data_IF_533152245978
#
_entry.id   IF_533152245978
#
_cell.length_a   1.000
_cell.length_b   1.000
_cell.length_c   1.000
_cell.angle_alpha   90.00
_cell.angle_beta   90.00
_cell.angle_gamma   90.00
#
_symmetry.space_group_name_H-M   'P 1'
#
loop_
_entity.id
_entity.type
_entity.pdbx_description
1 polymer ?
#
# COMPACT_ATOMS: atom_id res chain seq x y z
N UNK A 1 7.87 -21.07 -16.68
CA UNK A 1 7.91 -19.86 -17.51
C UNK A 1 8.65 -18.60 -17.12
N UNK A 2 10.01 -18.57 -17.76
CA UNK A 2 10.49 -17.15 -16.90
C UNK A 2 9.56 -15.99 -17.57
N UNK A 3 8.65 -15.26 -16.73
CA UNK A 3 8.27 -14.09 -17.01
C UNK A 3 9.67 -12.87 -16.34
N UNK A 4 10.71 -12.79 -17.29
CA UNK A 4 11.40 -11.70 -17.50
C UNK A 4 10.88 -10.67 -18.36
N UNK A 5 10.06 -9.95 -17.95
CA UNK A 5 9.32 -8.40 -18.45
C UNK A 5 10.03 -7.42 -17.11
N UNK A 6 11.20 -7.25 -17.19
CA UNK A 6 11.47 -5.82 -16.90
C UNK A 6 11.10 -4.67 -17.67
N UNK A 7 9.59 -4.49 -17.69
CA UNK A 7 9.21 -3.35 -18.42
C UNK A 7 10.31 -2.19 -17.34
N UNK A 8 11.06 -1.80 -18.37
CA UNK A 8 11.53 -0.21 -17.40
C UNK A 8 10.62 0.98 -16.81
N UNK A 9 10.30 0.28 -15.55
CA UNK A 9 9.08 1.70 -14.88
C UNK A 9 9.81 2.11 -14.48
N UNK A 10 9.26 3.45 -14.90
CA UNK A 10 9.70 5.23 -14.73
C UNK A 10 9.58 4.70 -12.94
N UNK A 11 11.05 5.39 -12.23
CA UNK A 11 10.97 5.49 -11.26
C UNK A 11 10.88 6.21 -10.58
N UNK A 12 10.06 6.67 -9.18
CA UNK A 12 9.68 8.39 -8.99
C UNK A 12 11.04 8.94 -9.20
N UNK A 13 11.01 10.36 -8.96
CA UNK A 13 11.94 11.19 -9.31
C UNK A 13 12.15 11.30 -7.89
N UNK A 14 13.41 11.78 -7.00
CA UNK A 14 13.58 11.69 -6.02
C UNK A 14 13.65 12.91 -5.27
N UNK A 15 12.42 13.66 -4.70
CA UNK A 15 12.64 14.71 -4.02
C UNK A 15 13.53 15.14 -2.87
N UNK A 16 14.81 15.35 -2.74
CA UNK A 16 15.90 15.57 -1.18
C UNK A 16 15.32 16.37 -0.35
N UNK A 17 14.80 16.14 0.66
CA UNK A 17 14.53 16.55 2.24
C UNK A 17 15.55 17.00 2.56
N UNK A 18 15.30 18.43 3.35
CA UNK A 18 16.63 18.93 3.03
C UNK A 18 17.02 18.74 4.71
N UNK A 19 18.10 18.66 5.51
CA UNK A 19 18.20 17.84 6.87
C UNK A 19 17.67 19.45 7.87
N UNK A 20 16.68 18.28 8.39
CA UNK A 20 15.75 18.91 9.53
C UNK A 20 15.12 19.88 8.99
N UNK A 21 14.56 19.81 8.01
CA UNK A 21 13.53 20.16 6.98
C UNK A 21 12.05 19.16 7.22
N UNK A 22 10.86 20.03 6.63
CA UNK A 22 9.67 18.82 6.90
C UNK A 22 10.02 18.51 5.17
N UNK A 23 9.46 17.38 4.86
CA UNK A 23 9.45 16.45 3.91
C UNK A 23 8.82 17.17 2.82
N UNK A 24 9.01 17.58 1.73
CA UNK A 24 8.05 18.34 0.70
C UNK A 24 6.95 17.86 0.43
N UNK A 25 6.37 16.86 0.23
CA UNK A 25 5.55 15.98 -0.21
C UNK A 25 5.04 16.00 1.00
N UNK A 26 4.73 16.36 2.15
CA UNK A 26 4.18 16.13 3.13
C UNK A 26 3.68 17.86 3.66
N UNK A 27 5.29 18.73 3.57
CA UNK A 27 4.57 20.37 3.76
C UNK A 27 3.55 20.46 2.16
N UNK A 28 3.28 20.17 1.67
CA UNK A 28 2.47 20.03 -0.11
C UNK A 28 0.70 19.48 0.05
N UNK A 29 0.81 19.04 1.09
CA UNK A 29 -0.05 18.23 1.74
C UNK A 29 -0.42 19.26 2.92
N UNK A 30 0.42 19.73 3.85
CA UNK A 30 -0.11 21.04 4.41
C UNK A 30 -0.91 21.92 3.73
N UNK A 31 -0.03 22.76 3.02
CA UNK A 31 -0.14 23.47 1.81
C UNK A 31 -1.17 23.33 1.14
N UNK A 32 -1.85 22.26 1.22
CA UNK A 32 -3.40 22.30 0.16
C UNK A 32 -4.02 21.57 1.17
N UNK A 33 -4.16 21.72 2.58
CA UNK A 33 -5.38 21.87 3.81
C UNK A 33 -5.58 20.12 3.71
N UNK A 34 -4.76 19.20 3.54
CA UNK A 34 -5.02 18.20 3.13
C UNK A 34 -5.15 17.20 4.83
N UNK A 35 -5.87 16.96 5.89
CA UNK A 35 -6.19 16.56 7.18
C UNK A 35 -4.97 15.51 7.44
N UNK A 36 -3.73 15.27 7.28
CA UNK A 36 -3.28 14.54 7.42
C UNK A 36 -2.41 13.72 9.21
N UNK A 37 -2.73 14.97 9.79
CA UNK A 37 -2.33 14.85 11.37
C UNK A 37 -3.38 14.28 11.98
N UNK A 38 -4.93 14.54 11.24
CA UNK A 38 -6.14 13.92 12.29
C UNK A 38 -6.76 12.79 11.79
N UNK A 39 -6.56 11.91 12.66
CA UNK A 39 -7.32 10.11 12.49
C UNK A 39 -8.54 10.44 11.40
N UNK A 40 -8.56 9.20 10.88
CA UNK A 40 -9.51 9.04 10.10
C UNK A 40 -11.51 9.12 10.96
N UNK A 41 -11.16 8.68 12.23
CA UNK A 41 -12.12 8.47 12.95
C UNK A 41 -12.44 10.19 12.70
N UNK A 42 -11.62 10.91 13.16
CA UNK A 42 -11.99 12.65 13.77
C UNK A 42 -12.29 13.22 12.41
N UNK A 43 -11.96 12.52 11.36
CA UNK A 43 -12.26 13.05 9.99
C UNK A 43 -13.99 12.88 9.73
N UNK A 44 -13.95 11.22 9.92
CA UNK A 44 -15.08 10.78 9.75
C UNK A 44 -16.36 11.51 10.45
N UNK A 45 -15.95 11.86 11.58
CA UNK A 45 -17.15 12.69 12.76
C UNK A 45 -17.41 14.15 11.94
N UNK A 46 -15.88 14.65 11.38
CA UNK A 46 -16.38 16.09 10.86
C UNK A 46 -16.93 16.43 9.35
N UNK A 47 -16.65 14.97 8.62
CA UNK A 47 -17.00 15.33 7.50
C UNK A 47 -18.10 14.68 7.13
N UNK A 48 -18.04 13.19 7.60
CA UNK A 48 -19.01 12.32 7.29
C UNK A 48 -18.36 11.28 6.33
N UNK A 49 -19.01 10.07 6.09
CA UNK A 49 -18.94 9.65 5.00
C UNK A 49 -19.69 10.00 3.95
N UNK A 50 -19.42 10.36 2.70
CA UNK A 50 -20.16 10.69 1.83
C UNK A 50 -19.80 9.40 0.26
N UNK A 51 -20.87 9.85 -0.66
CA UNK A 51 -20.56 9.24 -2.21
C UNK A 51 -19.71 9.96 -2.66
N UNK A 52 -18.32 9.46 -3.15
CA UNK A 52 -17.45 10.31 -4.25
C UNK A 52 -17.91 10.81 -5.26
N UNK A 53 -17.77 12.02 -5.72
CA UNK A 53 -18.26 12.72 -6.47
C UNK A 53 -18.43 12.12 -8.09
N UNK A 54 -17.59 11.08 -8.56
CA UNK A 54 -17.35 10.56 -9.58
C UNK A 54 -17.38 9.10 -9.64
N UNK A 55 -16.88 8.70 -8.41
CA UNK A 55 -17.23 7.17 -8.66
C UNK A 55 -18.46 6.42 -7.89
N UNK A 56 -19.28 7.59 -7.27
CA UNK A 56 -20.46 6.96 -6.02
C UNK A 56 -19.96 6.04 -5.11
N UNK A 57 -18.86 5.23 -4.72
CA UNK A 57 -18.38 4.72 -3.72
C UNK A 57 -17.82 5.73 -2.09
N UNK A 58 -17.89 4.86 -1.52
CA UNK A 58 -17.86 5.56 0.30
C UNK A 58 -16.78 6.15 0.30
N UNK A 59 -16.58 7.36 0.11
CA UNK A 59 -15.62 8.37 0.50
C UNK A 59 -15.60 9.54 1.67
N UNK A 60 -14.09 9.96 1.63
CA UNK A 60 -14.30 11.21 2.69
C UNK A 60 -13.74 12.21 1.70
N UNK A 61 -14.49 13.55 1.67
CA UNK A 61 -14.66 14.18 0.93
C UNK A 61 -14.45 15.73 1.39
N UNK A 62 -12.81 16.37 0.80
CA UNK A 62 -12.66 17.25 1.35
C UNK A 62 -12.56 18.91 0.75
N UNK A 63 -13.52 19.42 0.68
CA UNK A 63 -14.05 20.55 0.23
C UNK A 63 -13.38 21.88 0.43
N UNK A 64 -13.08 21.57 1.63
CA UNK A 64 -11.95 23.08 2.12
C UNK A 64 -10.34 22.94 1.91
N UNK A 65 -9.92 21.79 1.33
CA UNK A 65 -8.99 21.46 1.00
C UNK A 65 -8.56 22.39 -0.42
N UNK A 66 -7.27 23.42 -0.52
CA UNK A 66 -7.05 23.40 -1.82
C UNK A 66 -7.21 22.58 -2.93
N UNK A 67 -8.02 22.84 -4.16
CA UNK A 67 -8.40 22.37 -4.85
C UNK A 67 -6.95 21.98 -6.27
N UNK A 68 -6.93 21.04 -6.65
CA UNK A 68 -5.63 21.28 -8.31
C UNK A 68 -5.94 21.82 -9.58
N UNK A 69 -5.61 22.31 -9.99
CA UNK A 69 -6.23 23.26 -11.21
C UNK A 69 -6.50 22.13 -12.21
N UNK A 70 -7.50 22.36 -12.93
CA UNK A 70 -8.53 21.92 -13.61
C UNK A 70 -9.41 20.77 -12.73
N UNK A 71 -9.58 20.69 -11.21
CA UNK A 71 -9.68 19.78 -10.66
C UNK A 71 -10.90 19.48 -10.85
N UNK A 72 -11.82 18.08 -11.12
CA UNK A 72 -13.08 17.45 -11.45
C UNK A 72 -13.69 17.22 -10.52
N UNK A 73 -13.43 17.00 -9.22
CA UNK A 73 -13.94 16.92 -7.69
C UNK A 73 -12.58 17.16 -6.16
N UNK A 74 -13.52 17.61 -5.65
CA UNK A 74 -12.65 17.99 -4.15
C UNK A 74 -11.50 16.50 -3.93
N UNK A 75 -10.43 17.15 -3.51
CA UNK A 75 -9.46 15.66 -2.92
C UNK A 75 -10.56 14.78 -2.04
N UNK A 76 -10.41 13.67 -2.41
CA UNK A 76 -10.92 12.98 -1.66
C UNK A 76 -10.32 11.50 -0.49
N UNK A 77 -10.55 10.74 0.47
CA UNK A 77 -10.07 9.91 0.58
C UNK A 77 -10.78 8.41 0.78
N UNK A 78 -10.58 7.35 0.25
CA UNK A 78 -11.02 6.17 0.68
C UNK A 78 -11.75 5.98 2.49
N UNK A 79 -13.59 5.37 2.46
CA UNK A 79 -13.91 5.50 3.17
C UNK A 79 -14.21 3.80 3.76
N UNK A 80 -13.10 2.99 3.41
CA UNK A 80 -13.74 1.82 2.97
C UNK A 80 -13.78 0.86 4.64
N UNK A 81 -14.57 0.58 4.90
CA UNK A 81 -14.66 -0.66 6.52
C UNK A 81 -13.87 -1.17 6.76
N UNK A 82 -12.72 -1.67 6.32
CA UNK A 82 -11.48 -2.38 6.33
C UNK A 82 -10.66 -1.66 7.02
N UNK A 83 -10.33 -0.08 6.85
CA UNK A 83 -9.90 0.67 7.07
C UNK A 83 -9.42 1.13 8.69
N UNK A 84 -8.67 0.81 9.03
CA UNK A 84 -8.77 0.70 10.55
C UNK A 84 -9.22 2.73 11.14
N UNK A 85 -9.94 2.93 11.42
CA UNK A 85 -10.04 4.29 11.72
C UNK A 85 -9.04 5.46 12.95
N UNK A 86 -8.51 4.83 13.48
CA UNK A 86 -7.61 5.30 14.59
C UNK A 86 -6.37 5.97 14.66
N UNK A 87 -6.17 5.82 13.00
CA UNK A 87 -4.90 6.05 12.17
C UNK A 87 -5.20 7.69 11.22
N UNK A 88 -4.37 8.26 11.08
CA UNK A 88 -4.52 9.35 9.92
C UNK A 88 -4.60 8.93 8.83
N UNK A 89 -5.47 9.46 7.89
CA UNK A 89 -5.26 8.90 6.35
C UNK A 89 -3.74 9.41 5.89
N UNK A 90 -3.71 8.17 5.26
CA UNK A 90 -2.38 7.80 4.40
C UNK A 90 -2.38 8.30 2.93
N UNK A 91 -3.53 8.03 2.33
CA UNK A 91 -3.98 7.99 0.70
C UNK A 91 -4.97 9.14 0.52
N UNK A 92 -4.36 10.04 0.03
CA UNK A 92 -5.44 11.05 -0.63
C UNK A 92 -5.31 10.77 -2.17
N UNK A 93 -6.35 11.14 -2.84
CA UNK A 93 -6.81 11.08 -4.28
C UNK A 93 -7.88 12.24 -4.71
N UNK A 94 -7.34 13.07 -5.93
CA UNK A 94 -8.39 14.23 -6.91
C UNK A 94 -8.02 13.20 -8.74
N UNK A 95 -8.91 14.42 -9.21
CA UNK A 95 -8.99 14.12 -10.69
C UNK A 95 -8.96 15.49 -11.48
N UNK A 96 -7.83 15.75 -12.08
CA UNK A 96 -7.48 17.01 -12.78
C UNK A 96 -7.78 16.53 -14.48
N UNK A 97 -8.81 17.35 -14.88
CA UNK A 97 -8.70 17.90 -16.73
C UNK A 97 -8.81 18.69 -16.63
N UNK A 98 -7.93 19.45 -18.24
CA UNK A 98 -8.03 20.32 -18.97
C UNK A 98 -8.69 20.25 -20.21
N UNK A 99 -8.64 19.31 -20.97
CA UNK A 99 -8.99 19.07 -22.37
C UNK A 99 -8.50 17.88 -22.75
N UNK A 100 -9.27 17.21 -23.87
CA UNK A 100 -9.28 15.91 -24.31
C UNK A 100 -8.00 14.99 -25.01
N UNK A 101 -7.20 15.12 -24.08
CA UNK A 101 -5.21 14.56 -24.47
C UNK A 101 -5.35 14.50 -22.92
N UNK A 102 -4.82 12.87 -22.50
CA UNK A 102 -4.41 12.01 -21.68
C UNK A 102 -3.06 12.74 -21.01
N UNK A 103 -2.53 12.42 -22.47
CA UNK A 103 -0.92 13.30 -22.09
C UNK A 103 -0.97 14.56 -21.54
N UNK A 104 -1.79 15.28 -22.50
CA UNK A 104 -1.77 16.73 -22.14
C UNK A 104 -2.11 17.16 -20.61
N UNK A 105 -2.85 16.49 -20.34
CA UNK A 105 -3.62 16.94 -18.59
C UNK A 105 -2.53 16.08 -17.71
N UNK A 106 -1.74 15.12 -18.11
CA UNK A 106 -1.26 14.87 -17.06
C UNK A 106 -0.09 15.92 -17.10
N UNK A 107 0.68 16.05 -18.20
CA UNK A 107 2.28 17.19 -18.57
C UNK A 107 1.01 18.42 -17.99
N UNK A 108 0.14 19.04 -17.74
CA UNK A 108 -0.15 20.36 -17.45
C UNK A 108 -0.04 19.87 -15.45
N UNK A 109 -0.42 19.48 -15.09
CA UNK A 109 -0.54 18.36 -13.49
C UNK A 109 0.95 18.72 -13.20
N UNK A 110 1.76 17.33 -14.16
CA UNK A 110 3.40 17.92 -13.55
C UNK A 110 3.89 18.96 -13.51
N UNK A 111 3.40 20.06 -14.40
CA UNK A 111 4.32 21.24 -14.74
C UNK A 111 3.62 22.03 -13.21
N UNK A 112 2.68 22.07 -13.33
CA UNK A 112 1.99 22.68 -11.87
C UNK A 112 2.78 21.74 -10.53
N UNK A 113 3.21 21.21 -10.17
CA UNK A 113 3.62 20.37 -9.47
C UNK A 113 5.07 20.67 -9.52
N UNK A 114 6.02 20.93 -10.58
CA UNK A 114 7.48 21.18 -10.72
C UNK A 114 7.67 22.17 -9.95
N UNK A 115 6.74 23.39 -9.63
CA UNK A 115 7.43 24.55 -9.08
C UNK A 115 7.63 24.14 -7.31
N UNK A 116 6.84 23.23 -6.68
CA UNK A 116 6.57 22.73 -5.50
C UNK A 116 8.17 21.42 -5.26
N UNK A 117 7.72 20.51 -5.81
CA UNK A 117 8.88 19.51 -6.22
C UNK A 117 9.83 19.15 -6.87
N UNK A 118 10.39 20.13 -8.12
CA UNK A 118 11.04 19.92 -9.00
C UNK A 118 10.55 19.35 -10.02
N UNK A 119 11.34 19.04 -11.07
CA UNK A 119 11.04 18.35 -12.47
C UNK A 119 10.82 16.89 -12.54
N UNK A 120 10.05 16.17 -12.50
CA UNK A 120 9.61 14.67 -12.87
C UNK A 120 9.96 14.50 -14.46
N UNK A 121 10.43 13.35 -14.64
CA UNK A 121 10.10 12.09 -16.02
C UNK A 121 8.43 11.79 -15.87
N UNK A 122 7.98 12.30 -17.34
CA UNK A 122 7.08 11.55 -17.76
C UNK A 122 7.29 10.46 -18.59
N UNK A 123 6.64 9.05 -18.32
CA UNK A 123 6.77 7.99 -19.10
C UNK A 123 5.40 7.05 -19.14
N UNK A 124 6.05 5.77 -19.55
CA UNK A 124 4.77 4.84 -20.29
C UNK A 124 5.05 3.37 -19.41
N UNK A 125 3.98 3.27 -18.54
CA UNK A 125 4.15 1.79 -17.58
C UNK A 125 2.45 1.20 -18.07
N UNK A 126 2.91 0.01 -19.01
CA UNK A 126 1.86 -0.86 -19.78
C UNK A 126 0.91 -0.26 -20.96
N UNK A 127 -0.26 0.09 -20.29
CA UNK A 127 -1.38 0.87 -21.01
C UNK A 127 -1.51 2.52 -20.24
N UNK A 128 -0.62 2.88 -19.10
CA UNK A 128 -0.73 4.18 -18.61
C UNK A 128 0.52 5.30 -18.55
N UNK A 129 0.54 6.37 -18.93
CA UNK A 129 1.28 7.46 -18.81
C UNK A 129 0.86 7.41 -17.43
N UNK A 130 2.89 7.63 -17.06
CA UNK A 130 2.86 8.25 -15.36
C UNK A 130 3.95 9.26 -15.21
N UNK A 131 3.38 9.72 -13.72
CA UNK A 131 5.00 10.45 -13.37
C UNK A 131 5.08 10.67 -12.52
N UNK A 132 5.83 10.40 -10.96
CA UNK A 132 6.11 10.39 -9.77
C UNK A 132 7.08 11.40 -8.92
N UNK A 133 6.96 11.51 -8.10
CA UNK A 133 7.60 12.02 -7.25
C UNK A 133 7.89 11.46 -5.86
N UNK A 134 8.94 11.05 -5.14
CA UNK A 134 8.95 10.51 -3.80
C UNK A 134 9.83 11.42 -3.01
N UNK A 135 9.52 11.49 -1.44
CA UNK A 135 10.42 12.12 -0.73
C UNK A 135 10.33 11.15 0.73
N UNK A 136 11.52 9.91 0.84
CA UNK A 136 11.30 9.36 1.95
C UNK A 136 10.40 7.81 1.38
N UNK A 137 9.23 7.97 2.49
CA UNK A 137 8.02 7.26 2.03
C UNK A 137 6.77 8.05 1.66
N UNK A 138 7.28 9.23 1.48
CA UNK A 138 5.87 10.03 0.95
C UNK A 138 6.07 10.15 -0.66
N UNK A 139 4.94 9.83 -1.06
CA UNK A 139 4.99 10.10 -2.88
C UNK A 139 3.80 10.76 -3.12
N UNK A 140 3.52 11.42 -4.31
CA UNK A 140 2.99 11.95 -5.13
C UNK A 140 2.83 11.67 -6.99
N UNK A 141 1.88 10.79 -7.07
CA UNK A 141 1.38 10.03 -8.18
C UNK A 141 0.59 10.71 -9.17
N UNK A 142 0.95 10.81 -10.38
CA UNK A 142 -0.23 11.29 -11.84
C UNK A 142 -0.31 9.56 -12.41
N UNK A 143 -1.42 9.71 -12.81
CA UNK A 143 -1.89 8.48 -13.69
C UNK A 143 -2.84 8.98 -14.64
N UNK A 144 -2.63 8.50 -16.26
CA UNK A 144 -3.75 8.80 -17.08
C UNK A 144 -3.80 7.75 -18.34
N UNK A 145 -4.68 7.35 -18.30
CA UNK A 145 -4.91 6.36 -19.39
C UNK A 145 -5.51 6.91 -20.79
N UNK A 146 -4.57 6.84 -21.73
CA UNK A 146 -4.64 7.58 -23.14
C UNK A 146 -5.60 6.74 -23.67
N UNK A 147 -6.71 6.88 -24.61
CA UNK A 147 -7.88 5.87 -25.03
C UNK A 147 -6.91 5.30 -26.23
N UNK A 148 -6.14 5.86 -27.11
CA UNK A 148 -5.43 4.63 -27.68
C UNK A 148 -4.43 3.78 -27.63
N UNK A 149 -4.80 3.83 -25.59
CA UNK A 149 -3.37 2.75 -25.26
C UNK A 149 -4.51 1.73 -24.61
N UNK A 150 -5.94 1.98 -24.66
CA UNK A 150 -6.89 1.07 -24.22
C UNK A 150 -7.23 0.21 -25.28
N UNK A 151 -7.97 -1.52 -24.64
CA UNK A 151 -8.58 -2.07 -25.20
C UNK A 151 -10.05 -1.20 -25.48
N UNK A 152 -10.82 -1.61 -26.73
CA UNK A 152 -11.71 -1.14 -27.32
C UNK A 152 -13.22 -0.79 -26.94
N UNK A 153 -13.23 -2.36 -25.60
CA UNK A 153 -14.38 -2.95 -25.54
C UNK A 153 -14.57 -2.86 -23.65
N UNK A 154 -13.46 -2.07 -23.23
CA UNK A 154 -13.80 -1.82 -21.56
C UNK A 154 -15.11 -0.87 -21.31
N UNK A 155 -16.10 -1.26 -21.17
CA UNK A 155 -17.17 -0.46 -20.64
C UNK A 155 -16.80 -0.15 -18.80
N UNK A 156 -16.65 1.39 -18.86
CA UNK A 156 -17.13 1.89 -17.39
C UNK A 156 -17.94 2.90 -16.93
N UNK A 157 -19.11 2.20 -16.45
CA UNK A 157 -19.99 3.11 -15.77
C UNK A 157 -19.64 4.61 -15.33
N UNK A 158 -18.34 4.77 -14.67
CA UNK A 158 -17.86 6.21 -14.35
C UNK A 158 -17.81 7.09 -15.65
N UNK A 159 -17.26 6.28 -16.47
CA UNK A 159 -16.87 7.19 -17.75
C UNK A 159 -18.33 7.52 -18.84
N UNK A 160 -19.30 6.81 -18.45
CA UNK A 160 -20.09 7.51 -18.88
C UNK A 160 -21.45 8.31 -17.90
N UNK A 161 -21.12 8.21 -17.05
CA UNK A 161 -21.23 9.10 -15.97
C UNK A 161 -20.73 10.79 -16.11
N UNK A 162 -19.40 10.52 -16.21
CA UNK A 162 -18.27 11.61 -16.07
C UNK A 162 -17.32 11.66 -17.26
N UNK A 163 -17.69 11.69 -18.75
CA UNK A 163 -16.48 11.71 -20.03
C UNK A 163 -15.50 12.18 -20.11
N UNK A 164 -15.61 13.39 -19.43
CA UNK A 164 -13.85 13.80 -19.04
C UNK A 164 -13.19 12.43 -18.43
N UNK A 165 -13.61 11.27 -17.76
CA UNK A 165 -12.99 10.49 -17.18
C UNK A 165 -11.78 9.58 -18.16
N UNK A 166 -12.15 9.34 -19.22
CA UNK A 166 -11.35 8.95 -20.56
C UNK A 166 -10.16 9.36 -20.45
N UNK A 167 -10.12 10.94 -20.68
CA UNK A 167 -8.33 11.24 -20.28
C UNK A 167 -7.88 12.42 -18.95
N UNK A 168 -8.94 11.88 -17.90
CA UNK A 168 -8.36 12.86 -17.09
C UNK A 168 -7.41 12.27 -16.25
N UNK A 169 -6.15 12.95 -15.88
CA UNK A 169 -4.88 13.09 -14.62
C UNK A 169 -5.37 12.76 -13.22
N UNK A 170 -5.53 11.51 -13.35
CA UNK A 170 -5.35 10.95 -11.52
C UNK A 170 -4.58 11.12 -11.35
N UNK A 171 -4.60 11.82 -10.04
CA UNK A 171 -3.00 12.13 -9.00
C UNK A 171 -3.62 11.54 -7.09
N UNK A 172 -2.40 11.01 -6.59
CA UNK A 172 -2.46 10.25 -5.90
C UNK A 172 -1.60 10.83 -5.40
N UNK A 173 -1.78 11.01 -4.10
CA UNK A 173 -0.85 11.62 -2.86
C UNK A 173 -0.66 10.48 -1.41
N UNK A 174 0.66 9.90 -1.39
CA UNK A 174 0.39 9.10 0.02
C UNK A 174 1.60 9.78 1.10
N UNK A 175 1.22 9.20 2.12
CA UNK A 175 2.09 10.16 3.03
C UNK A 175 3.49 9.61 3.63
N UNK A 176 3.25 7.99 3.48
CA UNK A 176 4.08 7.29 4.30
C UNK A 176 4.20 6.85 5.78
N UNK A 177 2.72 7.46 6.34
CA UNK A 177 2.77 7.05 7.75
C UNK A 177 2.81 5.56 8.12
N UNK A 178 3.49 5.31 9.01
CA UNK A 178 4.31 4.48 9.85
C UNK A 178 3.95 4.35 11.65
N UNK A 179 3.84 3.56 12.49
CA UNK A 179 4.12 3.52 13.78
C UNK A 179 5.72 3.79 14.03
N UNK A 180 5.87 4.50 15.39
CA UNK A 180 7.14 4.09 15.16
C UNK A 180 7.21 2.74 16.10
N UNK A 181 8.68 2.17 16.15
CA UNK A 181 8.73 1.39 17.32
C UNK A 181 9.18 1.85 18.46
N UNK A 182 7.87 1.04 19.61
CA UNK A 182 8.25 1.25 21.43
C UNK A 182 9.49 0.36 21.51
N UNK A 183 10.21 0.84 23.02
CA UNK A 183 11.07 0.22 23.19
C UNK A 183 11.85 -1.27 23.00
N UNK A 184 10.30 -1.73 23.75
CA UNK A 184 9.78 -2.96 23.77
C UNK A 184 9.92 -4.01 22.25
N UNK A 185 9.11 -3.15 21.19
CA UNK A 185 9.06 -3.51 19.99
C UNK A 185 10.63 -3.90 19.19
N UNK A 186 11.75 -2.37 19.43
CA UNK A 186 12.86 -2.68 18.91
C UNK A 186 13.61 -3.56 19.58
N UNK A 187 13.30 -3.71 21.15
CA UNK A 187 14.12 -4.74 21.59
C UNK A 187 14.19 -5.82 21.09
N UNK A 188 13.13 -6.53 20.38
CA UNK A 188 11.93 -7.46 20.05
C UNK A 188 12.64 -7.52 18.66
N UNK A 189 12.79 -6.45 17.45
CA UNK A 189 13.00 -6.24 16.43
C UNK A 189 14.73 -6.61 16.48
N UNK A 190 15.32 -6.36 16.98
CA UNK A 190 16.88 -6.32 17.68
C UNK A 190 17.60 -8.40 17.31
N UNK A 191 16.83 -8.68 18.09
CA UNK A 191 17.12 -9.84 19.30
C UNK A 191 15.75 -10.76 18.76
N UNK A 192 15.24 -10.92 17.50
CA UNK A 192 14.19 -11.96 17.04
C UNK A 192 14.98 -13.29 16.47
N UNK A 193 14.60 -14.30 16.59
CA UNK A 193 15.48 -15.75 16.29
C UNK A 193 14.77 -15.82 14.71
N UNK A 194 15.76 -15.87 13.85
CA UNK A 194 14.81 -16.22 12.00
C UNK A 194 14.24 -17.38 12.56
N UNK A 195 13.18 -17.83 11.98
CA UNK A 195 12.71 -19.08 11.45
C UNK A 195 13.50 -19.55 10.33
N UNK A 196 14.00 -20.74 10.12
CA UNK A 196 14.80 -21.16 9.34
C UNK A 196 13.77 -21.68 7.69
N UNK A 197 14.12 -21.30 6.78
CA UNK A 197 12.99 -21.07 6.02
C UNK A 197 13.56 -22.62 4.63
N UNK A 198 12.98 -23.51 4.91
CA UNK A 198 13.68 -24.06 4.08
C UNK A 198 13.03 -24.42 1.92
N UNK A 199 13.98 -24.39 1.13
CA UNK A 199 14.01 -24.34 -0.34
C UNK A 199 13.66 -23.12 -0.25
N UNK A 200 13.02 -23.27 -1.66
CA UNK A 200 12.26 -21.71 -2.23
C UNK A 200 11.26 -20.80 -1.60
N UNK A 201 11.54 -21.03 -0.45
CA UNK A 201 10.37 -20.25 0.63
C UNK A 201 10.87 -19.14 0.85
N UNK A 202 9.90 -18.05 0.52
CA UNK A 202 10.62 -16.68 1.41
C UNK A 202 9.81 -15.16 0.38
N UNK A 203 9.86 -14.23 1.60
CA UNK A 203 9.56 -13.08 1.20
C UNK A 203 11.24 -12.37 0.18
N UNK A 204 11.98 -13.32 -0.39
CA UNK A 204 12.97 -13.13 -1.17
C UNK A 204 12.56 -12.33 -2.48
N UNK A 205 11.14 -12.19 -2.84
CA UNK A 205 10.78 -11.29 -3.98
C UNK A 205 10.80 -10.07 -3.85
N UNK A 206 10.11 -9.85 -2.32
CA UNK A 206 9.10 -8.69 -1.76
C UNK A 206 10.41 -7.52 -1.77
N UNK A 207 10.18 -6.13 -1.82
CA UNK A 207 10.58 -4.97 -1.41
C UNK A 207 11.44 -5.36 -0.34
N UNK A 208 12.38 -4.39 0.00
CA UNK A 208 12.94 -4.12 1.02
C UNK A 208 12.00 -2.74 1.93
N UNK A 209 11.68 -3.47 3.39
CA UNK A 209 11.36 -2.75 4.35
C UNK A 209 12.01 -1.04 4.17
N UNK A 210 10.60 -0.36 4.28
CA UNK A 210 10.83 1.21 4.44
C UNK A 210 11.29 1.92 3.49
N UNK A 211 10.89 1.18 1.87
CA UNK A 211 11.24 1.65 0.66
C UNK A 211 10.10 2.14 -0.25
N UNK A 212 8.94 1.67 0.97
CA UNK A 212 7.66 1.76 -0.32
C UNK A 212 6.64 2.25 1.42
N UNK A 213 5.29 2.85 0.77
CA UNK A 213 4.71 3.35 2.25
C UNK A 213 3.86 2.12 2.49
N UNK A 214 3.35 2.01 3.41
CA UNK A 214 2.26 0.83 4.09
C UNK A 214 1.01 1.11 3.18
N UNK A 215 0.13 -0.40 3.03
CA UNK A 215 -1.05 -0.08 2.77
C UNK A 215 -1.79 0.62 4.07
N UNK A 216 -3.39 1.23 3.49
CA UNK A 216 -4.05 1.84 5.04
C UNK A 216 -4.49 0.63 5.40
N UNK A 217 -4.56 -0.28 5.12
CA UNK A 217 -5.53 -1.23 5.91
C UNK A 217 -4.25 -2.58 6.79
N UNK A 218 -2.63 -1.79 6.68
CA UNK A 218 -1.51 -2.22 6.94
C UNK A 218 -1.20 -1.61 8.86
N UNK A 219 -1.85 -0.52 8.78
CA UNK A 219 -0.93 0.62 9.58
C UNK A 219 -1.17 -0.52 11.06
N UNK A 220 -1.94 -0.87 11.19
CA UNK A 220 -1.98 -1.40 12.82
C UNK A 220 -0.62 -2.28 13.55
N UNK A 221 0.10 -2.93 12.12
CA UNK A 221 0.85 -3.61 12.68
C UNK A 221 2.54 -3.43 11.95
N UNK A 222 2.12 -2.16 11.06
CA UNK A 222 3.41 -1.65 10.04
C UNK A 222 4.32 -0.68 11.15
N UNK A 223 5.54 -1.19 11.09
CA UNK A 223 6.51 0.05 12.01
C UNK A 223 7.61 0.56 11.13
N UNK A 224 8.02 1.65 11.78
CA UNK A 224 9.22 1.93 11.19
C UNK A 224 10.34 1.14 11.25
N UNK A 225 10.96 0.78 10.15
CA UNK A 225 12.11 -0.01 10.37
C UNK A 225 13.43 0.72 11.08
N UNK A 226 13.47 1.69 11.13
CA UNK A 226 14.94 2.55 11.16
C UNK A 226 15.68 2.07 10.83
N UNK A 227 16.47 1.76 11.79
CA UNK A 227 18.24 1.44 11.03
C UNK A 227 18.46 -0.07 11.73
N UNK A 228 17.45 -0.84 11.98
CA UNK A 228 17.30 -2.05 12.97
C UNK A 228 17.09 -2.90 12.36
N UNK A 229 17.22 -3.20 10.88
CA UNK A 229 16.35 -4.55 9.71
C UNK A 229 17.60 -4.47 8.75
N UNK A 230 18.55 -3.93 8.57
CA UNK A 230 19.38 -3.81 7.39
C UNK A 230 19.97 -5.31 7.15
N UNK A 231 20.33 -5.95 7.74
CA UNK A 231 21.24 -7.11 7.67
C UNK A 231 19.92 -8.16 8.58
N UNK A 232 18.70 -8.11 8.53
CA UNK A 232 17.64 -8.51 8.83
C UNK A 232 16.34 -8.74 7.80
N UNK A 233 16.98 -7.91 5.91
CA UNK A 233 15.88 -7.98 5.09
C UNK A 233 15.42 -9.55 5.01
N UNK A 234 14.19 -9.32 4.68
CA UNK A 234 13.68 -10.81 4.25
C UNK A 234 13.52 -11.91 5.16
N UNK A 235 13.57 -11.27 6.26
CA UNK A 235 13.56 -12.63 7.46
C UNK A 235 12.31 -12.82 8.03
N UNK A 236 11.89 -13.73 8.62
CA UNK A 236 10.54 -13.87 9.74
C UNK A 236 11.23 -14.69 10.34
N UNK A 237 11.18 -14.48 12.04
CA UNK A 237 10.98 -15.13 13.09
C UNK A 237 10.04 -14.77 14.58
N UNK A 238 10.85 -15.00 15.74
CA UNK A 238 9.69 -14.95 16.65
C UNK A 238 10.74 -13.78 17.40
N UNK A 239 10.31 -12.90 18.69
CA UNK A 239 11.35 -12.18 19.43
C UNK A 239 11.85 -13.27 20.12
N UNK A 240 12.79 -13.10 21.29
CA UNK A 240 13.15 -13.69 21.44
C UNK A 240 12.90 -14.62 23.17
N UNK A 241 11.70 -13.90 23.37
CA UNK A 241 10.97 -13.94 24.23
C UNK A 241 9.96 -14.71 23.92
N UNK A 242 9.34 -15.01 22.20
CA UNK A 242 8.15 -15.55 21.57
C UNK A 242 7.21 -14.64 21.59
N UNK A 243 6.98 -13.78 22.42
CA UNK A 243 6.16 -12.95 22.51
C UNK A 243 5.47 -11.62 21.51
N UNK A 244 6.48 -11.51 20.44
CA UNK A 244 6.24 -11.16 18.83
C UNK A 244 6.32 -12.40 17.89
N UNK A 245 5.57 -11.76 16.76
CA UNK A 245 5.96 -12.30 15.51
C UNK A 245 6.49 -10.88 14.50
N UNK A 246 7.99 -11.24 14.24
CA UNK A 246 8.26 -10.49 13.27
C UNK A 246 8.61 -10.44 11.97
N UNK A 247 8.17 -9.72 10.83
CA UNK A 247 8.35 -10.03 9.70
C UNK A 247 9.09 -8.63 8.73
N UNK A 248 10.26 -8.78 8.41
CA UNK A 248 10.67 -8.47 7.77
C UNK A 248 10.98 -8.22 5.77
N UNK A 249 9.54 -7.71 5.47
CA UNK A 249 9.43 -8.35 4.07
C UNK A 249 9.41 -6.74 3.08
N UNK A 250 8.67 -6.36 2.54
CA UNK A 250 8.31 -5.02 1.58
C UNK A 250 8.27 -4.06 2.87
N UNK A 251 7.78 -4.46 4.47
CA UNK A 251 7.42 -3.49 5.35
C UNK A 251 8.12 -4.29 6.43
N UNK A 252 8.37 -3.28 7.43
CA UNK A 252 8.22 -4.11 8.77
C UNK A 252 7.10 -4.20 9.66
N UNK A 253 6.25 -5.85 9.42
CA UNK A 253 5.44 -5.89 10.76
C UNK A 253 5.84 -6.81 12.02
N UNK A 254 5.21 -5.69 13.03
CA UNK A 254 5.50 -6.21 14.33
C UNK A 254 4.27 -6.86 15.35
N UNK A 255 3.87 -8.19 15.14
CA UNK A 255 2.74 -8.47 15.88
C UNK A 255 3.05 -9.13 16.87
N UNK A 256 2.42 -8.77 17.61
CA UNK A 256 1.90 -9.32 19.41
C UNK A 256 1.77 -10.32 19.09
N UNK A 257 2.06 -12.06 19.79
CA UNK A 257 1.16 -13.34 19.17
C UNK A 257 0.00 -12.86 20.32
N UNK A 258 -0.31 -12.23 21.43
CA UNK A 258 -1.13 -12.23 21.66
C UNK A 258 -2.77 -11.63 20.56
N UNK A 259 -2.27 -10.97 19.37
CA UNK A 259 -2.88 -10.31 18.71
C UNK A 259 -3.47 -11.19 17.38
N UNK A 260 -2.36 -12.57 16.97
CA UNK A 260 -2.52 -13.21 16.22
C UNK A 260 -3.57 -14.49 16.68
N UNK A 261 -4.67 -14.74 16.08
CA UNK A 261 -6.06 -14.99 15.96
C UNK A 261 -5.84 -16.37 15.86
N UNK A 262 -4.80 -16.58 14.52
CA UNK A 262 -4.90 -17.72 13.78
C UNK A 262 -3.94 -18.16 12.78
N UNK A 263 -3.21 -18.94 12.30
CA UNK A 263 -2.61 -18.59 10.62
C UNK A 263 -3.28 -19.63 10.17
N UNK A 264 -3.03 -18.82 8.17
CA UNK A 264 -3.88 -19.76 6.96
C UNK A 264 -2.59 -19.75 6.29
N UNK A 265 -2.95 -21.01 5.44
CA UNK A 265 -2.36 -21.32 4.02
C UNK A 265 -3.04 -21.42 3.41
N UNK A 266 -3.02 -20.73 2.27
CA UNK A 266 -3.83 -20.81 1.03
C UNK A 266 -2.91 -21.58 0.48
N UNK A 267 -3.60 -22.61 -0.57
CA UNK A 267 -2.97 -23.55 -1.32
C UNK A 267 -3.76 -22.80 -2.88
N UNK A 268 -3.20 -23.15 -3.94
CA UNK A 268 -3.21 -22.85 -5.10
C UNK A 268 -2.69 -23.91 -6.30
N UNK A 269 -3.51 -24.37 -7.02
CA UNK A 269 -3.43 -25.20 -8.39
C UNK A 269 -3.08 -24.46 -9.47
N UNK A 270 -2.00 -24.62 -10.10
CA UNK A 270 -1.67 -23.87 -11.31
C UNK A 270 -3.30 -24.23 -12.35
N UNK A 271 -3.23 -23.11 -13.02
CA UNK A 271 -4.14 -23.25 -13.91
C UNK A 271 -3.56 -21.51 -15.22
N UNK A 272 -4.07 -20.24 -14.80
CA UNK A 272 -3.05 -19.36 -15.26
C UNK A 272 -1.96 -18.60 -15.00
N UNK A 273 -2.10 -18.88 -13.71
CA UNK A 273 -0.85 -18.87 -13.13
C UNK A 273 -0.04 -20.03 -12.83
N UNK A 274 1.53 -19.80 -11.68
CA UNK A 274 1.79 -20.92 -11.65
C UNK A 274 1.77 -21.93 -10.39
N UNK A 275 0.69 -21.44 -10.24
CA UNK A 275 0.46 -22.19 -8.52
C UNK A 275 1.01 -21.82 -7.09
N UNK A 276 0.87 -22.40 -6.24
CA UNK A 276 1.64 -22.16 -5.09
C UNK A 276 0.95 -22.17 -3.82
N UNK A 277 1.80 -21.97 -2.64
CA UNK A 277 1.13 -21.46 -1.45
C UNK A 277 1.71 -20.04 -0.67
N UNK A 278 1.09 -19.91 -0.48
CA UNK A 278 1.11 -18.87 0.57
C UNK A 278 0.29 -18.68 2.12
N UNK A 279 1.33 -18.28 3.31
CA UNK A 279 0.99 -18.06 4.33
C UNK A 279 1.04 -16.78 5.20
N UNK A 280 -0.24 -17.07 5.70
CA UNK A 280 -0.94 -15.44 6.26
C UNK A 280 -0.99 -15.87 8.18
N UNK A 281 -0.73 -14.72 8.67
CA UNK A 281 -1.41 -14.36 9.58
C UNK A 281 -2.34 -13.55 10.47
N UNK A 282 -3.48 -13.83 10.21
CA UNK A 282 -4.85 -13.17 10.67
C UNK A 282 -5.05 -12.71 12.02
N UNK A 283 -4.81 -11.43 12.22
CA UNK A 283 -4.90 -10.96 13.25
C UNK A 283 -5.81 -9.95 13.95
N UNK A 284 -6.23 -9.38 15.35
CA UNK A 284 -7.10 -8.65 15.56
C UNK A 284 -7.30 -7.31 14.95
N UNK A 285 -8.50 -6.75 14.68
CA UNK A 285 -8.35 -5.41 13.89
C UNK A 285 -9.61 -4.82 14.89
N UNK A 286 -9.22 -3.29 14.19
CA UNK A 286 -10.23 -2.29 14.66
C UNK A 286 -11.05 -1.85 13.87
N UNK A 287 -11.09 -2.05 12.76
CA UNK A 287 -11.75 -2.04 11.55
C UNK A 287 -12.76 -2.55 11.57
N UNK A 288 -14.25 -1.56 11.10
CA UNK A 288 -15.25 -2.25 11.68
C UNK A 288 -15.78 -2.93 10.70
N UNK A 289 -15.65 -3.05 9.43
CA UNK A 289 -15.99 -3.79 8.79
C UNK A 289 -14.89 -5.31 7.95
N UNK A 290 -14.08 -5.59 8.88
CA UNK A 290 -13.25 -7.01 9.00
C UNK A 290 -13.23 -7.63 10.33
N UNK A 291 -13.36 -9.15 10.17
CA UNK A 291 -13.42 -9.84 11.51
C UNK A 291 -12.20 -9.87 11.93
N UNK A 292 -10.81 -10.03 10.85
CA UNK A 292 -9.64 -9.77 11.44
C UNK A 292 -8.78 -8.78 9.81
N UNK A 293 -7.33 -8.75 10.40
CA UNK A 293 -6.53 -8.56 9.15
C UNK A 293 -5.57 -9.86 8.84
N UNK A 294 -5.47 -9.59 7.43
CA UNK A 294 -4.55 -10.72 6.84
C UNK A 294 -3.04 -10.05 7.06
N UNK A 295 -2.18 -10.73 6.93
CA UNK A 295 -0.57 -10.36 7.33
C UNK A 295 0.14 -11.55 6.22
N UNK A 296 0.36 -11.16 4.98
CA UNK A 296 1.31 -12.41 4.27
C UNK A 296 2.60 -12.29 5.03
N UNK A 297 3.16 -13.54 5.40
CA UNK A 297 4.17 -13.92 5.93
C UNK A 297 5.06 -14.54 4.83
N UNK A 298 4.89 -15.49 4.04
CA UNK A 298 5.80 -16.36 3.44
C UNK A 298 5.02 -16.96 2.15
N UNK A 299 5.85 -17.37 1.07
CA UNK A 299 5.18 -18.10 -0.37
C UNK A 299 5.94 -19.28 -0.98
N UNK A 300 5.88 -20.32 -1.23
CA UNK A 300 5.94 -21.18 -2.26
C UNK A 300 5.57 -21.59 -3.54
N UNK A 301 6.52 -22.04 -4.30
CA UNK A 301 6.02 -22.58 -5.53
C UNK A 301 5.05 -23.66 -5.78
N UNK A 302 5.11 -24.59 -4.57
CA UNK A 302 5.01 -25.93 -4.29
C UNK A 302 3.43 -25.82 -3.71
N UNK A 303 2.12 -25.72 -3.96
CA UNK A 303 0.61 -26.10 -3.55
C UNK A 303 0.83 -26.47 -1.97
N UNK A 304 1.42 -27.24 -1.63
CA UNK A 304 1.76 -27.62 0.04
C UNK A 304 3.01 -27.12 0.66
N UNK A 305 4.07 -26.21 -0.14
CA UNK A 305 5.05 -25.99 0.08
C UNK A 305 5.18 -25.61 1.87
N UNK A 306 3.76 -24.65 1.94
CA UNK A 306 3.82 -23.41 3.04
C UNK A 306 3.29 -24.64 4.46
N UNK A 307 2.81 -25.79 4.18
CA UNK A 307 1.81 -26.58 5.18
C UNK A 307 2.57 -26.72 6.47
N UNK A 308 3.89 -27.76 6.39
CA UNK A 308 4.76 -27.71 7.49
C UNK A 308 5.44 -26.88 8.16
N UNK A 309 5.89 -25.53 7.73
CA UNK A 309 5.73 -24.09 7.87
C UNK A 309 4.99 -23.39 9.04
N UNK A 310 3.50 -23.78 8.34
CA UNK A 310 2.44 -23.03 9.21
C UNK A 310 2.32 -23.51 10.45
N UNK A 311 2.33 -25.28 10.14
CA UNK A 311 2.22 -25.56 11.35
C UNK A 311 3.03 -25.78 12.78
N UNK A 312 4.57 -25.80 12.38
CA UNK A 312 5.63 -25.80 13.28
C UNK A 312 5.19 -23.73 13.75
N UNK A 313 5.38 -22.75 12.86
CA UNK A 313 4.71 -21.25 12.94
C UNK A 313 3.64 -21.51 14.66
N UNK A 314 2.91 -22.15 13.60
CA UNK A 314 1.33 -22.29 15.06
C UNK A 314 1.54 -22.80 15.87
N UNK A 315 2.61 -24.15 16.09
CA UNK A 315 2.56 -24.89 17.19
C UNK A 315 3.63 -23.69 17.97
N UNK A 316 4.65 -23.09 17.80
CA UNK A 316 5.57 -22.09 18.62
C UNK A 316 4.50 -20.73 18.64
N UNK A 317 3.83 -20.25 18.01
CA UNK A 317 2.61 -19.22 18.51
C UNK A 317 1.47 -19.78 19.33
N UNK A 318 1.16 -21.10 19.21
CA UNK A 318 0.25 -21.62 20.44
C UNK A 318 -1.36 -21.31 19.66
N UNK A 319 -1.37 -20.94 18.25
CA UNK A 319 -2.52 -20.81 17.83
C UNK A 319 -2.86 -21.91 16.77
N UNK A 320 -4.26 -21.91 16.66
CA UNK A 320 -4.80 -22.70 15.31
C UNK A 320 -3.82 -22.44 14.03
N UNK A 321 -4.00 -23.70 12.76
CA UNK A 321 -3.70 -23.31 11.55
C UNK A 321 -4.78 -23.92 10.94
N UNK A 322 -5.48 -23.09 10.01
CA UNK A 322 -6.31 -23.58 8.82
C UNK A 322 -5.01 -23.97 7.33
N UNK A 323 -5.63 -24.58 6.93
CA UNK A 323 -4.99 -25.41 5.54
C UNK A 323 -5.54 -25.29 4.53
N UNK A 324 -6.22 -24.31 3.84
CA UNK A 324 -7.52 -24.27 2.94
C UNK A 324 -7.34 -25.23 2.27
N UNK A 325 -8.59 -25.51 1.38
CA UNK A 325 -8.76 -26.89 0.08
C UNK A 325 -7.91 -26.13 -1.07
N UNK A 326 -7.75 -26.50 -2.19
CA UNK A 326 -6.71 -25.98 -3.55
C UNK A 326 -8.06 -25.15 -4.09
N UNK A 327 -7.54 -24.09 -4.52
CA UNK A 327 -8.18 -23.37 -5.51
C UNK A 327 -7.09 -23.43 -6.92
N UNK A 328 -7.49 -23.09 -7.81
CA UNK A 328 -7.11 -22.71 -8.98
C UNK A 328 -6.54 -21.45 -9.26
N UNK A 329 -4.82 -21.32 -9.62
CA UNK A 329 -4.35 -20.14 -9.62
C UNK A 329 -5.40 -19.02 -11.30
N UNK A 330 -6.35 -18.30 -11.28
CA UNK A 330 -7.17 -18.08 -12.35
C UNK A 330 -6.76 -16.70 -13.07
#
# INVERSE_FOLDING_TARGET
MPMTSTSDSLAPTEVPSHPGGMNPILRLADDWRLPRHKTRLDVIARCGVQPDPIYAWPALVFTDAEPLPGALAPWTASAFERIPPQFPITRFTTLAWFEDDAHANLRRVADHLTASLGPTSVGRRWNTVVAAWRSGLADVSLVAWPPSWQSHDLQKPSEDREPRLKTACHVTLITGFRLALSDRERGWVREFQPIAIDGEVGTARMARAGRLAPGETELEYVRDPEDVVEDRQRMLGLSADGEALIVVSDQLFVIRRTEILHLRVVRMTPAKGGGGSSLHAHCRTRAPGADDQSVFLAQHGDPDGMTALGRELGQRLGCSVEVSPYYPDC
#
